data_IF_223802519780
#
_entry.id   IF_223802519780
#
_cell.length_a   1.000
_cell.length_b   1.000
_cell.length_c   1.000
_cell.angle_alpha   90.00
_cell.angle_beta   90.00
_cell.angle_gamma   90.00
#
_symmetry.space_group_name_H-M   'P 1'
#
loop_
_entity.id
_entity.type
_entity.pdbx_description
1 polymer ?
#
# COMPACT_ATOMS: atom_id res chain seq x y z
N UNK A 1 63.21 -38.37 41.18
CA UNK A 1 62.27 -37.32 41.43
C UNK A 1 61.93 -36.93 40.73
N UNK A 2 60.82 -37.43 40.04
CA UNK A 2 59.94 -36.74 38.89
C UNK A 2 58.92 -35.96 38.90
N UNK A 3 58.34 -34.65 38.60
CA UNK A 3 57.57 -33.65 39.06
C UNK A 3 56.39 -33.74 38.25
N UNK A 4 55.70 -34.61 37.81
CA UNK A 4 54.50 -33.88 36.65
C UNK A 4 54.10 -32.67 37.02
N UNK A 5 53.86 -31.74 35.31
CA UNK A 5 53.20 -31.12 35.75
C UNK A 5 51.59 -31.45 34.42
N UNK A 6 50.39 -31.67 35.53
CA UNK A 6 48.99 -31.53 34.69
C UNK A 6 49.04 -30.03 34.21
N UNK A 7 48.88 -30.61 32.84
CA UNK A 7 48.23 -28.47 32.07
C UNK A 7 46.64 -29.33 32.28
N UNK A 8 45.89 -28.34 33.20
CA UNK A 8 44.47 -28.19 32.59
C UNK A 8 43.44 -27.58 31.67
N UNK A 9 43.48 -27.98 30.35
CA UNK A 9 42.73 -27.41 29.16
C UNK A 9 41.49 -27.02 30.04
N UNK A 10 41.66 -25.20 29.70
CA UNK A 10 39.83 -24.83 29.80
C UNK A 10 39.59 -24.92 28.32
N UNK A 11 38.07 -25.44 28.25
CA UNK A 11 37.37 -25.14 27.34
C UNK A 11 36.69 -24.34 27.63
N UNK A 12 36.87 -23.05 26.84
CA UNK A 12 35.80 -21.78 26.78
C UNK A 12 35.01 -22.79 25.68
N UNK A 13 33.60 -22.92 26.12
CA UNK A 13 32.72 -22.70 25.45
C UNK A 13 32.26 -21.54 24.90
N UNK A 14 32.35 -21.71 23.42
CA UNK A 14 31.78 -20.02 23.10
C UNK A 14 30.59 -20.38 22.66
N UNK A 15 29.29 -19.82 23.27
CA UNK A 15 28.35 -19.92 22.35
C UNK A 15 27.88 -18.99 21.70
N UNK A 16 27.47 -19.39 20.31
CA UNK A 16 27.60 -18.60 19.78
C UNK A 16 25.69 -18.31 19.47
N UNK A 17 25.43 -16.89 20.16
CA UNK A 17 24.19 -16.62 19.43
C UNK A 17 23.97 -16.91 18.94
N UNK A 18 23.26 -17.74 18.23
CA UNK A 18 22.19 -17.87 16.71
C UNK A 18 21.52 -16.46 17.07
N UNK A 19 21.63 -15.47 16.09
CA UNK A 19 20.90 -14.66 15.63
C UNK A 19 19.54 -15.15 15.09
N UNK A 20 18.44 -15.82 15.17
CA UNK A 20 17.13 -16.49 14.93
C UNK A 20 16.53 -15.27 15.03
N UNK A 21 16.31 -14.05 14.61
CA UNK A 21 15.19 -13.77 13.95
C UNK A 21 14.96 -14.52 12.34
N UNK A 22 14.59 -15.69 12.46
CA UNK A 22 14.05 -16.33 11.46
C UNK A 22 12.37 -16.23 11.22
N UNK A 23 11.99 -15.13 10.80
CA UNK A 23 10.22 -15.11 10.86
C UNK A 23 9.78 -16.06 10.46
N UNK A 24 8.39 -16.33 11.21
CA UNK A 24 7.74 -17.73 11.04
C UNK A 24 6.90 -17.35 9.78
N UNK A 25 7.01 -18.20 9.03
CA UNK A 25 6.13 -18.31 7.80
C UNK A 25 5.66 -19.41 7.83
N UNK A 26 4.47 -19.72 7.74
CA UNK A 26 3.37 -20.74 6.82
C UNK A 26 2.91 -20.33 5.61
N UNK A 27 2.82 -21.29 4.75
CA UNK A 27 2.34 -21.35 3.43
C UNK A 27 1.83 -22.72 2.99
N UNK A 28 0.12 -22.38 2.59
CA UNK A 28 -0.18 -23.73 2.30
C UNK A 28 -1.18 -23.61 1.20
N UNK A 29 -1.39 -24.51 0.14
CA UNK A 29 -1.61 -24.63 -1.30
C UNK A 29 -2.36 -25.34 -1.01
N UNK A 30 -3.94 -24.61 -1.03
CA UNK A 30 -5.39 -25.32 -0.73
C UNK A 30 -5.81 -26.09 -1.77
N UNK A 31 -6.74 -27.39 -1.49
CA UNK A 31 -6.32 -28.55 -2.34
C UNK A 31 -5.13 -28.97 -3.10
N UNK A 32 -4.15 -28.49 -3.34
CA UNK A 32 -2.89 -28.69 -4.08
C UNK A 32 -1.84 -29.36 -3.64
N UNK A 33 -0.46 -30.02 -3.80
CA UNK A 33 0.63 -30.07 -3.65
C UNK A 33 1.37 -29.39 -3.34
N UNK A 34 2.47 -29.56 -1.99
CA UNK A 34 3.26 -29.11 -1.85
C UNK A 34 4.18 -28.13 -3.14
N UNK A 35 4.38 -27.04 -3.04
CA UNK A 35 4.28 -26.10 -3.81
C UNK A 35 5.62 -25.55 -3.54
N UNK A 36 7.12 -24.84 -4.61
CA UNK A 36 7.93 -23.97 -3.96
C UNK A 36 7.86 -22.60 -5.21
N UNK A 37 7.14 -21.30 -4.38
CA UNK A 37 6.96 -20.50 -5.53
C UNK A 37 8.47 -19.88 -5.80
N UNK A 38 8.33 -18.74 -7.19
CA UNK A 38 8.83 -18.38 -7.90
C UNK A 38 9.93 -17.16 -7.04
N UNK A 39 9.41 -16.74 -5.89
CA UNK A 39 10.28 -16.03 -4.50
C UNK A 39 10.76 -16.60 -3.49
N UNK A 40 10.68 -18.07 -3.56
CA UNK A 40 11.24 -19.27 -2.60
C UNK A 40 10.07 -19.55 -1.41
N UNK A 41 8.58 -18.38 -1.73
CA UNK A 41 8.24 -18.99 -0.29
C UNK A 41 7.65 -20.82 -0.54
N UNK A 42 7.59 -21.95 0.65
CA UNK A 42 7.39 -23.01 0.44
C UNK A 42 6.31 -23.35 0.62
N UNK A 43 5.12 -24.10 -0.39
CA UNK A 43 3.74 -23.69 -0.10
C UNK A 43 3.63 -24.75 0.34
N UNK A 44 3.15 -25.93 1.80
CA UNK A 44 2.75 -27.46 2.16
C UNK A 44 1.56 -28.04 1.59
N UNK A 45 1.51 -29.31 0.91
CA UNK A 45 -0.06 -29.55 0.63
C UNK A 45 -0.60 -29.25 1.87
N UNK A 46 -1.72 -29.10 1.52
CA UNK A 46 -3.10 -28.95 2.21
C UNK A 46 -3.17 -29.75 3.89
N UNK A 47 -2.71 -29.20 5.19
CA UNK A 47 -2.94 -29.45 5.94
C UNK A 47 -4.09 -28.04 6.78
N UNK A 48 -4.82 -28.48 8.19
CA UNK A 48 -5.13 -27.77 9.12
C UNK A 48 -6.18 -26.98 8.34
N UNK A 49 -7.04 -27.40 6.86
CA UNK A 49 -8.08 -26.56 6.13
C UNK A 49 -9.16 -27.86 6.01
N UNK A 50 -10.21 -27.61 6.22
CA UNK A 50 -11.27 -28.39 6.56
C UNK A 50 -12.70 -27.15 5.95
N UNK A 51 -13.52 -28.43 5.59
CA UNK A 51 -14.78 -28.12 5.04
C UNK A 51 -14.82 -27.39 3.25
N UNK A 52 -15.82 -26.98 2.75
CA UNK A 52 -15.95 -26.86 1.19
C UNK A 52 -15.82 -28.15 0.48
N UNK A 53 -15.48 -27.82 -0.60
CA UNK A 53 -15.12 -28.86 -1.56
C UNK A 53 -13.39 -28.54 -2.79
N UNK A 54 -12.75 -29.40 -2.73
CA UNK A 54 -11.60 -29.12 -3.60
C UNK A 54 -11.84 -29.14 -4.98
N UNK A 55 -11.92 -28.10 -5.50
CA UNK A 55 -11.54 -28.38 -7.05
C UNK A 55 -10.40 -27.93 -8.08
N UNK A 56 -10.61 -28.09 -9.11
CA UNK A 56 -9.24 -27.54 -10.18
C UNK A 56 -9.56 -26.36 -11.15
N UNK A 57 -8.93 -25.99 -11.39
CA UNK A 57 -8.57 -24.21 -12.33
C UNK A 57 -7.27 -24.78 -13.28
N UNK A 58 -7.85 -24.70 -14.66
CA UNK A 58 -6.99 -24.95 -15.60
C UNK A 58 -6.35 -23.26 -16.19
N UNK A 59 -5.20 -23.11 -16.88
CA UNK A 59 -5.30 -21.46 -17.46
C UNK A 59 -5.33 -20.30 -15.99
N UNK A 60 -4.68 -19.53 -15.50
CA UNK A 60 -4.88 -18.81 -14.49
C UNK A 60 -3.80 -17.69 -15.44
N UNK A 61 -4.03 -16.52 -15.19
CA UNK A 61 -3.54 -15.49 -15.40
C UNK A 61 -3.13 -14.31 -14.73
N UNK A 62 -2.43 -13.19 -14.56
CA UNK A 62 -1.80 -12.52 -13.49
C UNK A 62 -0.65 -13.34 -12.48
N UNK A 63 0.04 -14.36 -12.72
CA UNK A 63 1.04 -14.94 -11.96
C UNK A 63 1.86 -15.47 -12.27
N UNK A 64 3.37 -15.34 -11.94
CA UNK A 64 4.33 -16.33 -12.34
C UNK A 64 4.29 -17.96 -11.62
N UNK A 65 3.40 -17.96 -10.38
CA UNK A 65 3.20 -19.17 -9.59
C UNK A 65 1.85 -19.41 -10.27
N UNK A 66 1.60 -19.88 -11.62
CA UNK A 66 0.33 -20.18 -12.07
C UNK A 66 -0.35 -21.66 -11.60
N UNK A 67 1.02 -22.90 -10.90
CA UNK A 67 0.31 -23.93 -10.94
C UNK A 67 -0.23 -23.73 -8.89
N UNK A 68 0.35 -22.79 -8.26
CA UNK A 68 -0.38 -22.41 -6.91
C UNK A 68 -1.84 -22.18 -7.17
N UNK A 69 -2.41 -21.87 -7.79
CA UNK A 69 -4.29 -21.63 -8.28
C UNK A 69 -5.08 -22.82 -9.79
N UNK A 70 -4.03 -24.27 -9.57
CA UNK A 70 -4.46 -25.16 -10.50
C UNK A 70 -5.31 -25.94 -9.41
N UNK A 71 -5.58 -25.39 -8.06
CA UNK A 71 -6.23 -26.21 -6.96
C UNK A 71 -6.88 -24.64 -6.48
N UNK A 72 -8.20 -25.43 -5.50
CA UNK A 72 -9.10 -24.13 -4.76
C UNK A 72 -10.05 -25.12 -3.80
N UNK A 73 -10.26 -24.79 -2.43
CA UNK A 73 -11.71 -24.98 -2.25
C UNK A 73 -13.08 -24.04 -2.33
N UNK A 74 -13.61 -24.29 -2.67
CA UNK A 74 -15.03 -23.82 -2.63
C UNK A 74 -16.07 -24.27 -1.43
N UNK A 75 -16.55 -23.88 -0.97
CA UNK A 75 -17.51 -23.83 0.18
C UNK A 75 -17.52 -22.73 1.52
N UNK A 76 -18.00 -23.78 2.59
CA UNK A 76 -17.59 -23.28 4.04
C UNK A 76 -16.12 -23.78 4.38
N UNK A 77 -15.28 -22.96 4.32
CA UNK A 77 -13.83 -23.03 4.19
C UNK A 77 -13.90 -22.56 5.94
N UNK A 78 -12.70 -23.61 6.27
CA UNK A 78 -12.15 -23.44 7.33
C UNK A 78 -10.98 -23.54 7.73
N UNK A 79 -9.45 -23.01 8.51
CA UNK A 79 -8.85 -22.93 8.53
C UNK A 79 -8.18 -23.06 10.03
N UNK A 80 -7.96 -24.19 10.69
CA UNK A 80 -7.36 -23.86 12.05
C UNK A 80 -5.75 -24.79 12.25
N UNK A 81 -4.98 -23.23 12.35
CA UNK A 81 -3.12 -23.85 12.05
C UNK A 81 -2.68 -23.36 13.68
N UNK A 82 -1.84 -24.25 13.94
CA UNK A 82 -1.65 -23.49 15.54
C UNK A 82 0.03 -22.86 15.40
N UNK A 83 -0.48 -21.66 15.54
CA UNK A 83 0.79 -20.55 15.52
C UNK A 83 1.41 -20.08 17.35
N UNK A 84 2.65 -19.60 17.69
CA UNK A 84 2.76 -19.27 18.79
C UNK A 84 2.26 -17.57 18.65
N UNK A 85 1.52 -16.93 19.94
CA UNK A 85 1.19 -16.01 20.03
C UNK A 85 1.74 -14.84 19.52
N UNK A 86 1.22 -14.11 19.10
CA UNK A 86 1.78 -12.94 18.37
C UNK A 86 1.14 -12.04 17.32
N UNK A 87 1.54 -11.18 16.32
CA UNK A 87 0.97 -10.35 14.93
C UNK A 87 1.25 -11.66 13.94
N UNK A 88 0.50 -11.32 12.52
CA UNK A 88 0.55 -11.62 11.78
C UNK A 88 -0.02 -10.79 10.82
N UNK A 89 0.74 -11.05 9.23
CA UNK A 89 0.45 -10.87 8.21
C UNK A 89 0.00 -11.97 6.80
N UNK A 90 -1.38 -11.78 7.01
CA UNK A 90 -2.23 -13.03 6.17
C UNK A 90 -1.87 -12.62 4.83
N UNK A 91 -2.03 -13.41 3.90
CA UNK A 91 -1.74 -13.14 2.74
C UNK A 91 -2.75 -14.10 1.90
N UNK A 92 -4.11 -13.82 1.55
CA UNK A 92 -5.28 -14.61 0.54
C UNK A 92 -4.54 -14.41 -0.57
N UNK A 93 -4.95 -15.95 -0.88
CA UNK A 93 -4.83 -16.30 -2.92
C UNK A 93 -5.97 -16.56 -3.67
N UNK A 94 -6.47 -16.12 -4.64
CA UNK A 94 -8.30 -15.87 -5.27
C UNK A 94 -7.81 -15.95 -6.73
N UNK A 95 -8.22 -17.02 -7.05
CA UNK A 95 -8.57 -16.96 -8.23
C UNK A 95 -9.96 -17.45 -9.14
N UNK A 96 -11.03 -16.44 -9.66
CA UNK A 96 -12.28 -16.95 -9.65
C UNK A 96 -12.27 -17.91 -11.29
N UNK A 97 -12.95 -18.85 -10.64
CA UNK A 97 -12.82 -20.27 -11.79
C UNK A 97 -14.16 -19.92 -12.88
N UNK A 98 -15.21 -19.78 -11.81
CA UNK A 98 -16.41 -19.65 -13.12
C UNK A 98 -16.35 -18.41 -14.20
N UNK A 99 -17.24 -18.84 -15.26
CA UNK A 99 -17.46 -17.24 -16.07
C UNK A 99 -18.21 -16.61 -15.70
N UNK A 100 -18.45 -15.66 -14.90
CA UNK A 100 -19.56 -14.81 -13.96
C UNK A 100 -19.15 -13.48 -14.22
N UNK A 101 -20.27 -12.35 -14.12
CA UNK A 101 -20.39 -11.18 -13.61
C UNK A 101 -20.02 -10.90 -12.40
N UNK A 102 -19.30 -9.68 -12.72
CA UNK A 102 -18.75 -8.96 -11.00
C UNK A 102 -20.47 -8.56 -10.11
N UNK A 103 -19.96 -8.38 -8.84
CA UNK A 103 -21.54 -9.02 -7.92
C UNK A 103 -22.27 -9.77 -7.98
N UNK A 104 -21.46 -11.27 -8.77
CA UNK A 104 -22.38 -12.39 -8.74
C UNK A 104 -21.66 -13.55 -7.54
N UNK A 105 -20.20 -13.47 -7.04
CA UNK A 105 -19.69 -13.95 -6.13
C UNK A 105 -18.69 -13.02 -5.17
N UNK A 106 -19.91 -12.70 -4.31
CA UNK A 106 -19.27 -11.94 -3.13
C UNK A 106 -19.70 -12.92 -1.56
N UNK A 107 -18.20 -12.44 -1.03
CA UNK A 107 -18.21 -13.06 0.13
C UNK A 107 -17.20 -12.19 0.89
N UNK A 108 -17.03 -12.90 2.74
CA UNK A 108 -16.21 -12.15 3.36
C UNK A 108 -14.94 -13.01 4.21
N UNK A 109 -14.23 -12.70 4.30
CA UNK A 109 -13.17 -13.55 5.06
C UNK A 109 -12.66 -12.80 6.46
N UNK A 110 -12.80 -13.75 7.85
CA UNK A 110 -12.62 -13.61 8.74
C UNK A 110 -11.48 -14.22 9.52
N UNK A 111 -10.44 -13.96 10.39
CA UNK A 111 -9.78 -14.41 11.05
C UNK A 111 -9.61 -13.76 12.61
N UNK A 112 -9.38 -14.67 13.70
CA UNK A 112 -9.60 -14.62 14.85
C UNK A 112 -11.20 -14.19 15.69
N UNK A 113 -12.04 -14.51 14.60
CA UNK A 113 -13.89 -14.25 14.66
C UNK A 113 -14.19 -12.67 14.04
N UNK A 114 -13.28 -11.85 13.78
CA UNK A 114 -13.34 -10.46 13.16
C UNK A 114 -13.45 -10.50 11.97
N UNK A 115 -14.48 -9.92 10.98
CA UNK A 115 -14.30 -9.34 9.36
C UNK A 115 -12.70 -8.78 8.88
N UNK A 116 -11.96 -9.76 8.13
CA UNK A 116 -10.67 -8.65 7.87
C UNK A 116 -10.21 -8.43 6.35
N UNK A 117 -11.55 -9.18 5.27
CA UNK A 117 -11.74 -8.71 4.22
C UNK A 117 -13.62 -8.84 3.96
N UNK A 118 -13.91 -7.86 4.05
CA UNK A 118 -15.20 -7.50 3.54
C UNK A 118 -15.82 -7.28 1.92
N UNK A 119 -16.71 -8.25 1.97
CA UNK A 119 -17.43 -8.23 0.65
C UNK A 119 -16.43 -8.69 -0.74
N UNK A 120 -15.63 -9.33 -0.71
CA UNK A 120 -14.38 -10.05 -1.56
C UNK A 120 -15.60 -10.05 -2.80
N UNK A 121 -14.91 -9.74 -4.21
CA UNK A 121 -15.57 -9.73 -5.65
C UNK A 121 -14.32 -9.79 -6.36
N UNK A 122 -14.42 -11.42 -6.67
CA UNK A 122 -12.72 -11.03 -7.57
C UNK A 122 -12.88 -10.44 -8.52
N UNK A 123 -13.81 -11.23 -9.48
CA UNK A 123 -14.34 -10.27 -10.65
C UNK A 123 -14.88 -8.71 -10.39
N UNK A 124 -14.90 -8.08 -9.52
CA UNK A 124 -14.83 -6.48 -9.66
C UNK A 124 -13.56 -6.26 -9.23
N UNK A 125 -12.78 -6.53 -8.60
CA UNK A 125 -11.33 -6.23 -7.91
C UNK A 125 -10.17 -6.55 -9.29
N UNK A 126 -10.78 -7.33 -10.03
CA UNK A 126 -9.60 -7.61 -11.42
C UNK A 126 -10.38 -7.62 -12.46
N UNK A 127 -11.14 -6.37 -12.20
CA UNK A 127 -11.76 -5.55 -13.68
C UNK A 127 -12.44 -6.66 -14.89
N UNK A 128 -12.90 -7.38 -13.99
CA UNK A 128 -13.84 -8.39 -15.08
C UNK A 128 -13.05 -9.63 -15.91
N UNK A 129 -11.51 -9.33 -15.32
CA UNK A 129 -10.68 -10.42 -15.63
C UNK A 129 -10.88 -11.98 -15.63
N UNK A 130 -11.73 -12.56 -16.06
CA UNK A 130 -12.04 -14.13 -15.45
C UNK A 130 -10.24 -14.98 -15.34
N UNK A 131 -10.37 -15.80 -14.34
CA UNK A 131 -9.23 -16.73 -13.86
C UNK A 131 -8.00 -15.66 -13.71
N UNK A 132 -7.79 -14.73 -13.26
CA UNK A 132 -7.05 -13.64 -12.96
C UNK A 132 -6.44 -13.43 -11.25
N UNK A 133 -5.46 -13.70 -11.25
CA UNK A 133 -4.93 -13.91 -9.71
C UNK A 133 -4.94 -12.79 -8.64
N UNK A 134 -5.99 -12.69 -7.38
CA UNK A 134 -5.72 -11.48 -6.75
C UNK A 134 -5.25 -12.12 -5.70
N UNK A 135 -4.34 -11.53 -4.79
CA UNK A 135 -3.58 -11.50 -3.58
C UNK A 135 -4.23 -10.26 -2.58
N UNK A 136 -4.94 -10.68 -1.58
CA UNK A 136 -4.67 -10.14 -0.78
C UNK A 136 -4.20 -9.98 0.90
N UNK A 137 -3.52 -9.19 1.21
CA UNK A 137 -2.99 -9.22 2.54
C UNK A 137 -3.53 -8.59 3.34
N UNK A 138 -3.56 -9.18 4.55
CA UNK A 138 -4.04 -8.37 5.71
C UNK A 138 -3.20 -8.12 6.88
N UNK A 139 -2.77 -7.49 7.24
CA UNK A 139 -1.46 -6.87 8.30
C UNK A 139 -2.15 -7.39 9.71
N UNK A 140 -1.30 -7.58 10.79
CA UNK A 140 -1.48 -7.51 11.90
C UNK A 140 -2.58 -8.22 12.86
N UNK A 141 -2.97 -9.03 12.33
CA UNK A 141 -3.66 -10.23 13.00
C UNK A 141 -3.05 -10.86 14.03
N UNK A 142 -3.84 -10.67 15.23
CA UNK A 142 -3.29 -11.18 16.67
C UNK A 142 -3.83 -12.55 16.66
N UNK A 143 -3.31 -13.26 17.19
CA UNK A 143 -3.35 -15.02 17.61
C UNK A 143 -2.52 -15.03 19.10
N UNK A 144 -3.79 -14.96 20.49
CA UNK A 144 -3.74 -14.85 21.43
C UNK A 144 -3.74 -16.26 21.85
N UNK A 145 -4.13 -17.32 21.27
CA UNK A 145 -4.42 -18.81 21.94
C UNK A 145 -3.52 -19.90 21.09
N UNK A 146 -3.03 -19.48 20.89
CA UNK A 146 -2.30 -20.91 20.35
C UNK A 146 -2.25 -21.06 18.50
N UNK A 147 -3.57 -20.57 17.89
CA UNK A 147 -4.42 -21.25 16.77
C UNK A 147 -5.01 -19.83 16.15
N UNK A 148 -4.12 -19.97 14.89
CA UNK A 148 -5.12 -19.15 13.61
C UNK A 148 -6.11 -19.84 13.75
N UNK A 149 -7.44 -18.75 13.59
CA UNK A 149 -8.74 -19.37 12.81
C UNK A 149 -9.29 -18.40 12.12
N UNK A 150 -9.00 -18.81 10.64
CA UNK A 150 -10.01 -18.38 9.50
C UNK A 150 -11.11 -18.70 9.01
N UNK A 151 -11.82 -18.27 8.57
CA UNK A 151 -13.46 -18.65 8.14
C UNK A 151 -13.54 -17.77 6.81
N UNK A 152 -14.77 -18.19 6.14
CA UNK A 152 -15.54 -17.23 5.03
C UNK A 152 -16.59 -17.59 5.46
N UNK A 153 -17.30 -16.55 5.12
CA UNK A 153 -19.02 -15.73 5.03
C UNK A 153 -19.44 -15.84 3.73
N UNK A 154 -20.39 -16.23 3.02
CA UNK A 154 -20.80 -16.26 1.60
C UNK A 154 -22.07 -15.08 2.01
N UNK A 155 -21.73 -14.27 0.56
CA UNK A 155 -23.14 -13.05 0.52
C UNK A 155 -23.97 -14.03 -0.54
N UNK A 156 -23.30 -13.90 -1.46
CA UNK A 156 -23.58 -14.25 -2.52
C UNK A 156 -22.59 -15.58 -3.24
N UNK A 157 -23.10 -16.88 -3.76
CA UNK A 157 -22.25 -17.98 -3.86
C UNK A 157 -21.42 -18.32 -3.27
N UNK A 158 -20.96 -19.48 -3.04
CA UNK A 158 -19.38 -20.07 -2.30
C UNK A 158 -18.43 -19.35 -2.20
N UNK A 159 -17.77 -18.90 -1.34
CA UNK A 159 -16.47 -18.26 -1.49
C UNK A 159 -15.21 -19.74 -1.70
N UNK A 160 -14.61 -18.73 -2.19
CA UNK A 160 -13.22 -19.53 -3.03
C UNK A 160 -12.22 -19.18 -2.11
N UNK A 161 -10.72 -20.33 -2.31
CA UNK A 161 -9.60 -19.87 -1.84
C UNK A 161 -8.10 -21.20 -2.22
N UNK A 162 -7.58 -20.75 -3.45
CA UNK A 162 -6.56 -20.86 -3.52
C UNK A 162 -5.41 -21.17 -2.94
N UNK A 163 -4.87 -20.23 -1.87
CA UNK A 163 -3.50 -20.83 -0.96
C UNK A 163 -3.77 -19.35 0.10
N UNK A 164 -2.80 -19.74 0.69
CA UNK A 164 -2.75 -18.85 2.07
C UNK A 164 -1.30 -18.57 2.49
N UNK A 165 -0.94 -17.76 2.84
CA UNK A 165 0.49 -17.34 3.41
C UNK A 165 0.11 -16.56 4.59
N UNK A 166 0.96 -16.97 5.96
CA UNK A 166 0.70 -16.46 7.13
C UNK A 166 2.12 -15.90 7.45
N UNK A 167 2.76 -14.73 7.72
CA UNK A 167 3.99 -14.42 8.21
C UNK A 167 3.91 -13.64 9.40
N UNK A 168 4.88 -14.15 10.25
CA UNK A 168 4.90 -13.58 11.84
C UNK A 168 5.56 -11.99 11.53
N UNK A 169 4.50 -11.19 11.80
CA UNK A 169 4.95 -9.56 11.66
C UNK A 169 5.94 -9.29 12.99
N UNK A 170 7.59 -9.31 13.01
CA UNK A 170 8.20 -8.83 13.81
C UNK A 170 7.43 -7.45 14.30
N UNK A 171 7.44 -8.07 16.16
CA UNK A 171 7.62 -6.76 17.32
C UNK A 171 8.38 -5.79 16.78
N UNK A 172 8.44 -4.54 16.20
CA UNK A 172 9.22 -3.32 16.01
C UNK A 172 8.59 -2.50 16.65
N UNK A 173 9.20 -1.80 17.72
CA UNK A 173 8.92 -0.07 17.71
C UNK A 173 9.40 0.73 16.14
N UNK A 174 8.70 1.02 15.21
CA UNK A 174 9.06 1.38 14.17
C UNK A 174 9.37 2.54 14.19
N UNK A 175 8.77 3.28 15.15
CA UNK A 175 8.70 5.44 14.94
C UNK A 175 9.98 5.64 15.16
N UNK A 176 11.21 5.08 15.68
CA UNK A 176 12.65 5.57 15.34
C UNK A 176 12.75 7.21 16.49
N UNK A 177 13.80 7.63 15.70
CA UNK A 177 13.71 8.63 16.09
C UNK A 177 13.24 10.08 14.92
N UNK A 178 12.70 10.81 15.69
CA UNK A 178 12.28 11.81 14.57
C UNK A 178 13.44 12.91 13.83
N UNK A 179 13.74 12.44 12.79
CA UNK A 179 15.02 12.98 11.92
C UNK A 179 14.73 14.17 11.28
N UNK A 180 13.41 15.10 11.25
CA UNK A 180 12.70 16.15 10.48
C UNK A 180 11.11 16.02 10.92
N UNK A 181 10.81 17.30 10.40
CA UNK A 181 9.71 18.02 10.55
C UNK A 181 9.03 18.99 9.82
N UNK A 182 7.74 19.11 9.55
CA UNK A 182 7.50 20.60 8.91
C UNK A 182 6.17 20.51 10.16
N UNK A 183 5.75 21.16 11.10
CA UNK A 183 4.94 21.90 11.41
C UNK A 183 3.92 22.76 11.42
N UNK A 184 4.10 23.43 10.21
CA UNK A 184 3.28 24.65 9.66
C UNK A 184 3.42 25.57 10.56
N UNK A 185 3.86 25.79 11.79
CA UNK A 185 3.80 26.94 12.77
C UNK A 185 3.79 28.27 12.03
N UNK A 186 4.57 28.58 10.89
CA UNK A 186 5.62 30.02 10.47
C UNK A 186 3.60 30.19 9.16
N UNK A 187 3.08 31.26 9.95
CA UNK A 187 2.28 32.06 8.57
C UNK A 187 3.13 32.67 7.44
N UNK A 188 2.43 32.11 6.42
CA UNK A 188 2.50 32.62 4.91
C UNK A 188 2.85 31.60 4.17
N UNK A 189 3.60 31.78 3.10
CA UNK A 189 3.92 30.67 2.18
C UNK A 189 4.56 29.27 2.89
N UNK A 190 4.11 28.06 2.09
CA UNK A 190 5.29 27.05 2.80
C UNK A 190 6.75 27.26 2.99
N UNK A 191 7.52 26.70 3.49
CA UNK A 191 9.05 27.13 3.63
C UNK A 191 9.86 26.47 2.68
N UNK A 192 10.25 27.29 1.58
CA UNK A 192 10.89 26.92 0.24
C UNK A 192 12.29 26.07 0.38
N UNK A 193 12.64 25.77 1.92
CA UNK A 193 13.86 25.03 2.20
C UNK A 193 13.20 23.07 2.12
N UNK A 194 12.06 23.39 2.29
CA UNK A 194 11.03 22.05 2.25
C UNK A 194 10.42 22.05 1.17
N UNK A 195 9.89 22.73 0.61
CA UNK A 195 9.06 22.42 -0.22
C UNK A 195 9.08 23.15 -1.96
N UNK A 196 9.00 22.11 -2.78
CA UNK A 196 9.03 22.90 -4.18
C UNK A 196 7.18 23.27 -4.55
N UNK A 197 6.83 24.11 -4.70
CA UNK A 197 5.14 24.20 -5.12
C UNK A 197 5.39 24.41 -6.77
N UNK A 198 4.57 23.27 -7.42
CA UNK A 198 4.58 23.28 -8.52
C UNK A 198 3.80 23.87 -9.77
N UNK A 199 3.84 24.74 -10.60
CA UNK A 199 3.01 25.15 -11.36
C UNK A 199 2.82 24.90 -12.71
N UNK A 200 1.52 24.05 -12.88
CA UNK A 200 0.93 23.35 -13.98
C UNK A 200 -0.29 23.64 -14.86
N UNK A 201 -0.69 23.58 -15.67
CA UNK A 201 -1.97 23.96 -16.43
C UNK A 201 -2.66 22.06 -16.44
N UNK A 202 -4.31 22.54 -16.29
CA UNK A 202 -4.74 21.72 -16.43
C UNK A 202 -4.34 20.21 -17.37
N UNK A 203 -4.62 19.11 -16.99
CA UNK A 203 -4.60 17.89 -18.19
C UNK A 203 -3.00 17.83 -18.46
N UNK A 204 -2.55 17.67 -17.32
CA UNK A 204 -0.94 16.97 -17.57
C UNK A 204 -0.56 16.12 -17.42
N UNK A 205 -1.42 14.97 -16.34
CA UNK A 205 -1.45 14.11 -15.88
C UNK A 205 -3.10 13.53 -15.62
N UNK A 206 -3.57 12.25 -15.75
CA UNK A 206 -4.45 11.87 -15.15
C UNK A 206 -5.85 12.49 -15.77
N UNK A 207 -5.49 12.85 -16.39
CA UNK A 207 -6.51 14.70 -17.39
C UNK A 207 -7.63 15.28 -16.02
N UNK A 208 -6.76 15.55 -15.29
CA UNK A 208 -7.21 16.74 -13.94
C UNK A 208 -7.43 18.03 -14.37
N UNK A 209 -8.69 18.38 -13.96
CA UNK A 209 -9.48 19.20 -14.23
C UNK A 209 -9.10 20.66 -13.83
N UNK A 210 -8.21 20.68 -12.74
CA UNK A 210 -7.00 21.98 -11.72
C UNK A 210 -6.25 22.37 -12.77
N UNK A 211 -5.75 23.99 -12.74
CA UNK A 211 -4.50 24.17 -12.54
C UNK A 211 -3.91 24.56 -11.57
N UNK A 212 -2.57 23.95 -11.37
CA UNK A 212 -2.10 24.20 -9.68
C UNK A 212 -1.31 25.47 -9.55
N UNK A 213 -1.27 25.88 -8.87
CA UNK A 213 -0.46 27.38 -8.33
C UNK A 213 -0.04 27.67 -7.51
N UNK A 214 1.21 28.44 -7.43
CA UNK A 214 1.99 29.44 -6.15
C UNK A 214 0.90 30.12 -5.12
N UNK A 215 -0.58 30.68 -5.77
CA UNK A 215 -0.93 31.83 -5.49
C UNK A 215 -1.42 31.31 -3.62
N UNK A 216 -1.37 32.57 -2.58
CA UNK A 216 -1.72 32.31 -1.42
C UNK A 216 -2.84 31.81 -1.32
N UNK A 217 -4.17 32.03 -2.25
CA UNK A 217 -5.08 30.83 -2.14
C UNK A 217 -5.31 30.11 -2.22
N UNK A 218 -4.61 29.25 -2.64
CA UNK A 218 -4.63 28.13 -3.44
C UNK A 218 -3.62 27.72 -2.22
N UNK A 219 -2.41 27.80 -1.74
CA UNK A 219 -1.54 26.89 -1.00
C UNK A 219 -0.74 28.49 -0.07
N UNK A 220 -0.76 27.62 1.51
CA UNK A 220 -0.28 28.96 2.70
C UNK A 220 -0.13 28.10 3.74
N UNK A 221 0.37 28.77 4.17
CA UNK A 221 0.22 28.26 5.80
C UNK A 221 -0.48 28.87 6.35
N UNK A 222 -1.47 28.68 7.43
CA UNK A 222 -2.64 29.87 8.10
C UNK A 222 -3.15 28.77 9.38
N UNK A 223 -2.63 29.33 10.43
CA UNK A 223 -3.82 28.76 11.98
C UNK A 223 -3.18 27.53 11.85
N UNK A 224 -1.72 27.39 12.15
CA UNK A 224 -1.45 26.56 11.66
C UNK A 224 -1.32 25.36 11.43
N UNK A 225 -1.77 25.17 10.18
CA UNK A 225 -1.75 24.06 9.25
C UNK A 225 -1.30 24.93 7.52
N UNK A 226 -0.78 23.84 7.00
CA UNK A 226 -0.44 24.19 5.25
C UNK A 226 -1.85 23.92 5.50
N UNK A 227 -2.63 25.00 4.14
CA UNK A 227 -3.66 24.82 3.64
C UNK A 227 -3.64 24.67 2.08
N UNK A 228 -4.06 23.33 1.44
CA UNK A 228 -4.44 23.27 -0.05
C UNK A 228 -5.48 23.80 -0.18
N UNK A 229 -6.14 24.55 -1.13
CA UNK A 229 -7.41 25.38 -1.52
C UNK A 229 -7.67 25.11 -2.58
N UNK A 230 -8.67 24.31 -3.23
CA UNK A 230 -8.99 24.48 -4.72
C UNK A 230 -10.39 25.36 -4.72
N UNK A 231 -10.55 25.89 -5.73
CA UNK A 231 -11.13 26.90 -6.11
C UNK A 231 -12.06 26.37 -7.24
N UNK A 232 -13.20 26.87 -7.74
CA UNK A 232 -13.91 27.04 -9.33
C UNK A 232 -14.14 28.39 -9.53
N UNK A 233 -12.62 28.79 -10.50
CA UNK A 233 -12.54 29.55 -11.03
C UNK A 233 -12.02 29.72 -12.70
N UNK A 234 -12.31 30.49 -13.04
CA UNK A 234 -10.92 30.49 -14.60
C UNK A 234 -9.91 31.23 -14.62
N UNK A 235 -9.06 30.50 -14.54
CA UNK A 235 -7.41 30.76 -14.63
C UNK A 235 -6.17 29.79 -15.64
N UNK A 236 -5.47 30.55 -16.41
CA UNK A 236 -5.00 30.19 -16.87
C UNK A 236 -5.62 29.01 -18.19
N UNK A 237 -6.32 28.98 -18.77
CA UNK A 237 -7.17 28.00 -19.47
C UNK A 237 -8.00 27.00 -18.77
N UNK A 238 -7.35 26.59 -17.39
CA UNK A 238 -8.28 25.73 -16.56
C UNK A 238 -9.62 26.31 -16.01
N UNK A 239 -10.62 25.43 -15.36
CA UNK A 239 -11.70 25.72 -15.03
C UNK A 239 -11.95 25.78 -13.18
N UNK A 240 -10.75 25.14 -12.74
CA UNK A 240 -10.25 25.04 -11.42
C UNK A 240 -9.03 25.60 -11.13
N UNK A 241 -8.55 26.00 -9.79
CA UNK A 241 -7.37 25.88 -9.81
C UNK A 241 -6.99 25.39 -8.23
N UNK A 242 -5.84 24.77 -7.78
CA UNK A 242 -5.63 24.10 -6.68
C UNK A 242 -4.11 24.39 -6.53
N UNK A 243 -3.63 23.26 -5.56
CA UNK A 243 -1.85 23.33 -5.34
C UNK A 243 -1.47 21.87 -5.60
N UNK A 244 -0.01 21.86 -5.65
CA UNK A 244 0.65 20.64 -5.31
C UNK A 244 1.86 21.09 -5.12
N UNK A 245 2.46 20.10 -4.06
CA UNK A 245 4.00 20.74 -3.27
C UNK A 245 4.59 19.10 -3.32
N UNK A 246 5.99 19.49 -3.47
CA UNK A 246 6.56 18.29 -3.09
C UNK A 246 8.05 18.69 -2.65
N UNK A 247 8.76 17.27 -2.30
CA UNK A 247 10.04 18.08 -1.19
C UNK A 247 11.27 17.57 -2.07
N UNK A 248 11.21 17.19 -3.34
CA UNK A 248 12.53 16.50 -4.18
C UNK A 248 13.53 17.64 -4.19
N UNK A 249 14.71 16.67 -3.71
CA UNK A 249 15.97 17.45 -3.56
C UNK A 249 16.15 18.58 -2.46
N UNK A 250 14.92 18.07 -1.39
CA UNK A 250 15.09 18.98 -0.09
C UNK A 250 14.95 18.12 0.99
N UNK A 251 14.23 17.17 0.66
CA UNK A 251 13.53 15.78 1.78
C UNK A 251 13.36 15.05 1.02
N UNK A 252 14.59 14.34 1.27
CA UNK A 252 14.81 13.04 0.13
C UNK A 252 14.66 11.80 1.23
N UNK A 253 13.91 10.99 1.15
CA UNK A 253 13.82 9.98 2.32
C UNK A 253 14.12 8.22 1.48
N UNK A 254 15.22 7.74 2.35
CA UNK A 254 15.66 6.00 1.95
C UNK A 254 15.03 5.09 3.56
N UNK A 255 13.92 4.97 3.21
CA UNK A 255 13.74 4.15 4.55
C UNK A 255 13.06 4.44 5.86
N UNK A 256 12.59 4.06 6.56
CA UNK A 256 12.17 5.00 7.82
C UNK A 256 10.30 4.79 7.77
N UNK A 257 9.78 5.61 8.87
CA UNK A 257 8.49 6.00 8.68
C UNK A 257 7.90 7.49 8.19
N UNK A 258 6.96 7.89 7.61
CA UNK A 258 6.93 8.80 7.43
C UNK A 258 4.97 9.55 8.39
N UNK A 259 4.72 10.42 9.05
CA UNK A 259 3.29 10.33 9.58
C UNK A 259 3.16 12.08 8.63
N UNK A 260 1.84 11.92 8.64
CA UNK A 260 1.40 13.16 7.93
C UNK A 260 -0.32 13.28 8.73
N UNK A 261 -0.44 13.90 9.65
CA UNK A 261 -1.81 14.03 10.30
C UNK A 261 -2.36 15.52 8.83
N UNK A 262 -3.85 14.82 8.64
CA UNK A 262 -4.26 15.61 7.59
C UNK A 262 -5.76 15.78 7.86
N UNK A 263 -6.58 16.57 7.69
CA UNK A 263 -7.75 16.69 7.20
C UNK A 263 -8.37 16.55 6.07
N UNK A 264 -9.14 15.69 5.59
CA UNK A 264 -9.49 15.71 4.18
C UNK A 264 -10.34 16.32 3.59
N UNK A 265 -10.92 16.99 2.09
CA UNK A 265 -11.63 18.08 1.85
C UNK A 265 -12.93 16.62 1.13
N UNK A 266 -14.03 17.37 0.99
CA UNK A 266 -15.29 16.31 1.01
C UNK A 266 -15.70 17.09 -0.79
N UNK A 267 -16.35 15.80 -1.01
CA UNK A 267 -17.92 16.13 -2.32
C UNK A 267 -17.37 15.82 -3.65
N UNK A 268 -17.97 15.39 -4.59
CA UNK A 268 -17.75 15.19 -5.91
C UNK A 268 -17.28 15.88 -7.10
N UNK A 269 -15.73 15.15 -7.20
CA UNK A 269 -14.66 15.68 -7.93
C UNK A 269 -13.49 16.27 -7.40
N UNK A 270 -13.54 15.63 -6.04
CA UNK A 270 -12.35 16.61 -5.15
C UNK A 270 -11.59 14.63 -5.05
N UNK A 271 -10.18 14.93 -5.09
CA UNK A 271 -8.78 13.50 -4.97
C UNK A 271 -7.79 14.40 -4.82
N UNK A 272 -7.88 14.24 -2.93
CA UNK A 272 -6.53 14.90 -2.46
C UNK A 272 -5.47 13.52 -1.97
N UNK A 273 -4.06 14.06 -2.16
CA UNK A 273 -3.46 12.33 -2.24
C UNK A 273 -1.54 13.04 -1.11
N UNK A 274 -1.68 12.26 -0.46
CA UNK A 274 -0.30 12.16 0.39
C UNK A 274 0.17 10.93 -0.42
N UNK A 275 1.54 10.83 -1.14
CA UNK A 275 2.36 9.94 -1.84
C UNK A 275 3.38 10.44 -2.28
N UNK A 276 4.52 9.68 -2.73
CA UNK A 276 5.89 9.62 -3.11
C UNK A 276 5.99 9.07 -3.97
N UNK A 277 7.53 9.94 -4.83
CA UNK A 277 7.60 9.37 -6.05
C UNK A 277 9.23 9.32 -5.71
N UNK A 278 9.94 8.69 -6.62
CA UNK A 278 11.36 8.51 -6.59
C UNK A 278 12.20 10.01 -6.79
N UNK A 279 12.74 10.35 -5.96
CA UNK A 279 13.90 11.67 -6.28
C UNK A 279 14.93 11.38 -7.51
N UNK A 280 15.03 10.00 -7.83
CA UNK A 280 15.98 10.04 -9.27
C UNK A 280 14.89 8.89 -9.97
N UNK A 281 13.90 9.72 -11.10
CA UNK A 281 12.90 8.78 -11.82
C UNK A 281 13.79 8.18 -13.35
N UNK A 282 14.75 8.16 -13.14
CA UNK A 282 15.74 8.02 -13.93
C UNK A 282 16.29 6.66 -13.79
N UNK A 283 16.37 6.58 -12.53
CA UNK A 283 17.40 5.27 -11.84
C UNK A 283 17.03 3.91 -12.91
N UNK A 284 15.54 3.63 -12.72
CA UNK A 284 15.57 2.57 -13.95
C UNK A 284 15.05 2.49 -15.21
N UNK A 285 15.06 4.07 -15.52
CA UNK A 285 14.09 4.12 -17.05
C UNK A 285 14.67 3.57 -17.77
N UNK A 286 14.06 3.20 -19.07
CA UNK A 286 14.75 2.47 -20.17
C UNK A 286 14.68 3.11 -21.53
N UNK A 287 14.05 4.17 -21.39
CA UNK A 287 13.19 4.89 -22.91
C UNK A 287 13.51 6.47 -22.87
N UNK A 288 14.00 6.84 -21.70
CA UNK A 288 14.19 8.05 -21.93
C UNK A 288 15.88 8.27 -20.54
N UNK A 289 16.20 9.29 -20.49
CA UNK A 289 17.33 9.87 -20.05
C UNK A 289 16.93 11.10 -18.78
N UNK A 290 17.77 11.41 -17.92
CA UNK A 290 18.03 12.26 -16.93
C UNK A 290 18.41 13.67 -18.14
N UNK A 291 17.02 14.43 -17.60
CA UNK A 291 16.54 15.46 -17.83
C UNK A 291 15.81 15.90 -19.12
N UNK A 292 14.53 14.67 -19.16
CA UNK A 292 13.48 14.17 -20.22
C UNK A 292 12.23 14.78 -19.35
N UNK A 293 11.85 15.02 -20.08
CA UNK A 293 9.96 15.65 -19.52
C UNK A 293 9.59 14.00 -19.17
N UNK A 294 9.21 13.86 -17.90
CA UNK A 294 8.78 12.25 -17.91
C UNK A 294 7.31 12.61 -17.90
N UNK A 295 6.92 13.38 -16.67
CA UNK A 295 5.32 13.05 -16.25
C UNK A 295 4.50 13.81 -17.34
N UNK A 296 3.85 13.08 -17.50
CA UNK A 296 2.71 13.30 -18.53
C UNK A 296 3.57 12.97 -20.22
N UNK A 297 4.57 12.01 -19.66
CA UNK A 297 5.00 11.97 -20.91
C UNK A 297 5.13 10.11 -21.28
N UNK A 298 4.11 9.70 -22.10
CA UNK A 298 3.90 8.09 -22.59
C UNK A 298 4.99 7.57 -23.36
N UNK A 299 5.82 8.01 -23.63
CA UNK A 299 7.31 7.80 -24.55
C UNK A 299 8.39 7.35 -23.04
N UNK A 300 8.44 8.30 -22.15
CA UNK A 300 9.43 8.05 -21.16
C UNK A 300 8.65 7.03 -20.56
N UNK A 301 9.54 5.86 -19.29
CA UNK A 301 9.20 4.78 -18.89
C UNK A 301 9.41 4.96 -17.66
N UNK A 302 10.02 5.63 -17.12
CA UNK A 302 10.57 6.78 -15.88
C UNK A 302 9.60 6.24 -14.61
N UNK A 303 8.45 6.41 -14.99
CA UNK A 303 7.16 6.10 -14.44
C UNK A 303 6.52 5.24 -15.08
N UNK A 304 6.20 3.61 -14.85
CA UNK A 304 6.41 3.23 -12.81
C UNK A 304 7.47 2.09 -13.18
N UNK A 305 8.53 2.71 -13.77
CA UNK A 305 9.84 1.84 -13.36
C UNK A 305 10.34 2.70 -11.86
N UNK A 306 10.46 4.03 -12.02
CA UNK A 306 11.42 4.22 -10.45
C UNK A 306 10.28 4.17 -9.23
N UNK A 307 8.90 3.23 -9.43
CA UNK A 307 8.14 3.17 -8.29
C UNK A 307 7.11 4.38 -8.21
N UNK A 308 6.07 4.03 -7.00
CA UNK A 308 5.34 5.06 -6.53
C UNK A 308 4.67 4.83 -5.08
N UNK A 309 4.63 5.23 -4.24
CA UNK A 309 3.69 5.11 -2.85
C UNK A 309 2.91 5.91 -2.52
N UNK A 310 1.43 5.47 -2.48
CA UNK A 310 0.25 6.40 -2.10
C UNK A 310 0.14 6.31 -0.69
N UNK A 311 0.36 6.87 0.26
CA UNK A 311 0.31 6.74 1.79
C UNK A 311 -1.61 6.80 1.77
N UNK A 312 -1.74 7.86 1.20
CA UNK A 312 -3.22 7.93 1.20
C UNK A 312 -3.62 8.94 0.45
N UNK A 313 -4.70 8.19 -0.88
CA UNK A 313 -5.58 8.43 -1.59
C UNK A 313 -7.27 8.75 -1.11
N UNK A 314 -7.96 9.26 -1.89
CA UNK A 314 -9.30 9.92 -1.48
C UNK A 314 -10.01 10.02 -3.07
N UNK A 315 -11.02 9.59 -3.17
CA UNK A 315 -12.44 10.25 -3.92
C UNK A 315 -13.61 10.48 -3.35
N UNK A 316 -14.10 12.12 -3.67
CA UNK A 316 -15.10 12.39 -2.79
C UNK A 316 -16.48 11.67 -3.39
N UNK A 317 -16.23 11.29 -4.04
CA UNK A 317 -17.67 10.15 -4.53
C UNK A 317 -17.69 9.31 -3.88
N UNK A 318 -16.61 8.31 -3.31
CA UNK A 318 -16.53 7.18 -2.03
C UNK A 318 -15.90 8.11 -0.79
N UNK A 319 -16.76 8.86 -0.30
CA UNK A 319 -16.13 9.62 1.41
C UNK A 319 -16.27 8.43 2.28
N UNK A 320 -14.84 8.78 2.53
CA UNK A 320 -14.60 7.62 3.87
C UNK A 320 -13.72 6.35 3.90
N UNK A 321 -13.65 6.51 2.32
CA UNK A 321 -12.85 5.27 1.65
C UNK A 321 -11.24 5.65 1.44
N UNK A 322 -10.80 5.40 2.43
CA UNK A 322 -9.15 5.87 2.35
C UNK A 322 -8.67 4.47 1.27
N UNK A 323 -7.68 4.81 0.51
CA UNK A 323 -7.09 4.08 -0.21
C UNK A 323 -4.90 4.26 -0.20
N UNK A 324 -4.44 3.19 0.08
CA UNK A 324 -3.17 2.81 -0.14
C UNK A 324 -2.51 2.38 -1.59
N UNK A 325 -1.62 2.43 -2.02
CA UNK A 325 -1.42 1.95 -3.23
C UNK A 325 -0.24 1.74 -3.13
N UNK A 326 0.45 1.04 -4.55
CA UNK A 326 2.24 0.54 -4.48
C UNK A 326 2.06 0.23 -5.91
N UNK A 327 2.74 1.48 -6.60
CA UNK A 327 3.13 1.09 -7.91
C UNK A 327 4.27 0.87 -8.44
N UNK A 328 5.14 -0.09 -9.90
CA UNK A 328 5.94 -0.37 -10.13
C UNK A 328 5.96 -0.78 -11.24
N UNK A 329 6.84 -0.95 -12.19
CA UNK A 329 7.09 -2.15 -13.75
C UNK A 329 6.28 -3.22 -13.64
N UNK A 330 6.12 -4.06 -12.69
CA UNK A 330 5.13 -5.01 -12.67
C UNK A 330 3.96 -5.00 -12.23
N UNK A 331 3.66 -4.02 -11.41
CA UNK A 331 2.74 -3.53 -10.62
C UNK A 331 1.98 -2.04 -10.89
N UNK A 332 1.64 -2.12 -12.55
CA UNK A 332 1.55 -0.55 -12.15
C UNK A 332 -0.24 -0.56 -12.44
N UNK A 333 -0.55 0.86 -12.62
CA UNK A 333 -2.44 1.22 -12.85
C UNK A 333 -3.04 0.41 -14.09
N UNK A 334 -1.92 0.71 -15.05
CA UNK A 334 -2.41 0.57 -16.39
C UNK A 334 -2.74 -1.10 -16.66
N UNK A 335 -2.49 -1.58 -16.00
CA UNK A 335 -2.62 -3.12 -15.91
C UNK A 335 -3.48 -3.90 -15.09
N UNK A 336 -4.27 -3.10 -13.90
CA UNK A 336 -5.01 -3.05 -12.94
C UNK A 336 -4.42 -4.09 -11.83
N UNK A 337 -3.25 -4.27 -11.99
CA UNK A 337 -2.61 -5.10 -10.79
C UNK A 337 -1.94 -4.29 -9.78
N UNK A 338 -1.80 -3.56 -9.86
CA UNK A 338 -1.22 -2.92 -8.62
C UNK A 338 -1.77 -3.35 -6.65
N UNK A 339 -0.61 -3.15 -6.42
CA UNK A 339 -0.46 -3.33 -4.69
C UNK A 339 -1.18 -2.47 -4.24
N UNK A 340 -2.62 -2.57 -3.33
CA UNK A 340 -3.76 -1.76 -3.22
C UNK A 340 -4.33 -1.96 -2.06
N UNK A 341 -4.18 -1.41 -1.06
CA UNK A 341 -5.02 -1.81 0.46
C UNK A 341 -6.45 -0.79 0.14
N UNK A 342 -7.47 -0.89 1.07
CA UNK A 342 -8.27 -0.08 1.62
C UNK A 342 -8.74 -0.05 3.20
N UNK A 343 -9.19 1.29 3.17
CA UNK A 343 -10.03 1.38 4.89
C UNK A 343 -11.05 2.25 4.78
N UNK A 344 -12.10 1.81 5.33
CA UNK A 344 -13.03 3.21 5.98
C UNK A 344 -13.01 3.93 7.00
N UNK A 345 -12.61 5.35 6.95
CA UNK A 345 -12.73 6.22 8.27
C UNK A 345 -13.81 7.11 7.54
N UNK A 346 -15.27 7.47 8.69
CA UNK A 346 -16.31 8.12 8.33
C UNK A 346 -16.25 9.61 7.99
N UNK A 347 -15.16 9.80 9.19
CA UNK A 347 -14.98 11.51 9.48
C UNK A 347 -14.02 11.96 9.23
N UNK A 348 -12.79 11.55 8.01
CA UNK A 348 -12.28 11.74 7.58
C UNK A 348 -12.47 13.45 6.92
N UNK A 349 -13.69 14.15 6.55
CA UNK A 349 -13.99 15.44 6.38
C UNK A 349 -13.90 16.21 7.50
N UNK A 350 -14.17 15.54 8.63
CA UNK A 350 -14.58 16.19 9.63
C UNK A 350 -13.47 16.20 10.90
N UNK A 351 -12.45 15.76 11.18
CA UNK A 351 -11.02 15.21 12.15
C UNK A 351 -10.15 14.80 10.92
N UNK A 352 -9.04 15.26 11.84
CA UNK A 352 -7.70 14.90 11.62
C UNK A 352 -7.01 13.52 11.62
N UNK A 353 -6.70 12.65 11.05
CA UNK A 353 -6.55 11.67 11.11
C UNK A 353 -4.42 11.43 10.72
N UNK A 354 -3.88 10.63 10.85
CA UNK A 354 -2.44 10.16 10.97
C UNK A 354 -2.34 9.20 9.95
N UNK A 355 -1.98 9.44 8.77
CA UNK A 355 -1.40 8.72 7.76
C UNK A 355 0.19 8.52 7.76
N UNK A 356 0.07 7.32 7.26
CA UNK A 356 1.57 6.73 7.78
C UNK A 356 2.08 6.17 7.05
N UNK A 357 3.22 5.67 6.79
CA UNK A 357 4.25 5.02 5.66
C UNK A 357 5.31 4.80 6.51
N UNK A 358 5.23 2.79 6.84
CA UNK A 358 6.72 2.41 7.27
C UNK A 358 7.28 1.87 6.52
N UNK A 359 8.37 1.80 5.98
CA UNK A 359 8.87 1.74 4.69
C UNK A 359 10.95 1.26 5.03
N UNK A 360 10.64 -0.22 4.98
CA UNK A 360 12.08 -0.63 4.85
C UNK A 360 12.32 -1.62 3.59
N UNK A 361 13.56 -2.21 3.46
CA UNK A 361 14.13 -2.73 2.26
C UNK A 361 13.36 -4.07 2.00
N UNK A 362 12.71 -4.68 3.38
CA UNK A 362 11.81 -5.77 2.97
C UNK A 362 10.11 -5.64 2.65
N UNK A 363 9.81 -4.17 3.70
CA UNK A 363 8.24 -3.98 3.43
C UNK A 363 7.79 -2.12 3.30
N UNK A 364 7.29 -2.47 2.76
CA UNK A 364 5.77 -1.27 2.63
C UNK A 364 4.81 -1.53 3.41
N UNK A 365 4.45 -0.89 4.70
CA UNK A 365 3.48 -0.91 5.28
C UNK A 365 2.77 0.84 5.26
N UNK A 366 1.41 0.87 5.05
CA UNK A 366 0.62 2.32 5.30
C UNK A 366 -0.76 2.19 6.43
N UNK A 367 -0.84 2.77 7.35
CA UNK A 367 -1.86 3.43 8.10
C UNK A 367 -2.54 4.18 8.03
N UNK A 368 -3.86 4.04 8.88
CA UNK A 368 -4.63 5.62 9.06
C UNK A 368 -4.70 5.36 10.83
N UNK A 369 -4.14 6.20 11.55
CA UNK A 369 -3.93 6.09 13.05
C UNK A 369 -2.72 4.85 12.94
N UNK A 370 -3.28 4.20 13.84
CA UNK A 370 -2.40 2.97 14.03
C UNK A 370 -3.18 1.66 13.30
N UNK A 371 -4.03 1.70 12.41
CA UNK A 371 -4.56 0.56 11.90
C UNK A 371 -3.85 0.96 10.49
N UNK A 372 -2.93 -0.58 10.29
CA UNK A 372 -2.47 -0.94 8.93
C UNK A 372 -3.37 -0.92 7.72
N UNK A 373 -3.87 -0.96 6.83
CA UNK A 373 -4.45 -1.11 6.03
C UNK A 373 -4.35 -1.57 4.06
N UNK A 374 -2.28 -1.42 4.17
CA UNK A 374 -1.78 -1.72 3.01
C UNK A 374 -0.27 -2.29 3.30
N UNK A 375 -0.27 -3.46 3.26
CA UNK A 375 0.92 -4.24 3.14
C UNK A 375 1.69 -4.84 1.88
N UNK A 376 3.01 -4.44 1.78
CA UNK A 376 3.50 -4.55 0.65
C UNK A 376 4.85 -5.29 0.64
N UNK A 377 5.06 -6.60 0.68
CA UNK A 377 6.78 -7.34 1.02
C UNK A 377 7.52 -7.29 -0.38
N UNK A 378 8.78 -6.98 0.13
CA UNK A 378 9.78 -7.41 -1.41
C UNK A 378 9.57 -8.89 -1.52
N UNK A 379 8.87 -9.23 -2.87
CA UNK A 379 9.24 -10.58 -3.65
C UNK A 379 10.94 -11.11 -3.74
N UNK A 380 11.94 -10.03 -3.75
CA UNK A 380 13.20 -10.72 -4.37
C UNK A 380 12.92 -10.78 -5.65
N UNK A 381 11.86 -10.65 -6.33
CA UNK A 381 12.32 -10.34 -8.36
C UNK A 381 12.64 -9.81 -8.75
N UNK A 382 13.37 -8.58 -7.82
CA UNK A 382 14.12 -7.53 -8.65
C UNK A 382 13.59 -6.20 -8.50
N UNK A 383 13.93 -5.14 -9.29
CA UNK A 383 13.87 -3.70 -9.47
C UNK A 383 12.08 -3.53 -9.78
N UNK A 384 11.82 -4.44 -10.78
CA UNK A 384 10.88 -4.46 -11.73
C UNK A 384 9.60 -4.54 -11.23
N UNK A 385 9.33 -5.26 -9.53
CA UNK A 385 8.45 -5.45 -8.92
C UNK A 385 8.75 -4.30 -7.29
N UNK A 386 10.42 -4.09 -7.09
CA UNK A 386 10.95 -3.69 -6.00
C UNK A 386 11.74 -2.65 -6.34
N UNK A 387 11.48 -1.52 -6.91
CA UNK A 387 12.34 -0.38 -7.22
C UNK A 387 12.18 1.17 -6.20
N UNK A 388 11.92 0.20 -4.92
CA UNK A 388 11.68 1.23 -3.43
C UNK A 388 12.83 0.87 -2.57
N UNK A 389 14.34 0.67 -3.02
CA UNK A 389 15.64 1.25 -2.82
C UNK A 389 16.22 2.19 -3.21
N UNK A 390 15.69 2.84 -3.36
CA UNK A 390 16.17 4.30 -3.74
C UNK A 390 15.35 5.26 -2.89
N UNK A 391 16.16 6.38 -2.61
CA UNK A 391 15.45 7.91 -1.98
C UNK A 391 14.14 8.29 -2.90
N UNK A 392 13.01 8.17 -1.96
CA UNK A 392 11.45 9.07 -2.24
C UNK A 392 11.28 10.44 -1.65
N UNK A 393 10.70 11.23 -2.68
CA UNK A 393 10.44 12.32 -1.78
C UNK A 393 8.84 12.37 -1.67
N UNK A 394 7.98 13.64 -0.55
CA UNK A 394 6.67 13.46 -0.53
C UNK A 394 6.14 14.59 -1.04
N UNK A 395 5.08 14.50 -1.96
CA UNK A 395 3.90 15.00 -2.57
C UNK A 395 2.84 15.48 -1.74
N UNK A 396 2.32 16.25 -1.45
CA UNK A 396 0.80 16.54 -1.27
C UNK A 396 -0.02 17.28 -2.33
N UNK A 397 -1.21 16.84 -2.76
CA UNK A 397 -1.89 17.57 -3.37
C UNK A 397 -3.44 17.77 -3.34
N UNK A 398 -3.99 18.15 -3.80
CA UNK A 398 -5.61 18.35 -4.15
C UNK A 398 -5.78 18.73 -5.57
N UNK A 399 -6.30 17.26 -6.01
CA UNK A 399 -6.69 17.30 -7.50
C UNK A 399 -8.10 17.32 -7.38
N UNK A 400 -8.67 18.04 -8.57
CA UNK A 400 -9.97 18.19 -9.05
C UNK A 400 -10.36 16.95 -10.23
N UNK A 401 -11.37 16.52 -10.33
CA UNK A 401 -11.55 15.89 -11.77
C UNK A 401 -10.61 14.43 -12.14
N UNK A 402 -10.30 14.33 -12.87
CA UNK A 402 -9.25 13.34 -13.50
C UNK A 402 -10.25 12.24 -13.93
N UNK A 403 -9.57 11.53 -14.33
CA UNK A 403 -9.73 10.05 -14.44
C UNK A 403 -10.52 9.62 -13.33
N UNK A 404 -10.45 9.31 -11.93
CA UNK A 404 -10.76 8.99 -10.96
C UNK A 404 -11.57 9.48 -10.17
N UNK A 405 -11.11 10.70 -9.88
CA UNK A 405 -12.31 12.39 -9.41
C UNK A 405 -13.40 12.20 -9.94
N UNK A 406 -13.33 12.18 -11.07
CA UNK A 406 -15.05 11.91 -12.14
C UNK A 406 -15.61 10.95 -12.37
N UNK A 407 -14.62 9.53 -11.53
CA UNK A 407 -15.71 8.68 -11.92
C UNK A 407 -16.68 8.13 -10.97
N UNK A 408 -17.53 8.94 -10.17
CA UNK A 408 -18.40 8.89 -9.66
C UNK A 408 -19.41 10.15 -10.37
N UNK A 409 -19.23 10.95 -11.57
CA UNK A 409 -20.32 11.66 -12.12
C UNK A 409 -19.10 13.00 -12.01
N UNK A 410 -20.29 14.00 -13.26
CA UNK A 410 -19.72 15.15 -13.16
C UNK A 410 -18.74 15.83 -11.74
N UNK A 411 -17.95 16.90 -11.88
CA UNK A 411 -17.45 17.59 -10.85
C UNK A 411 -18.63 18.52 -10.07
N UNK A 412 -18.94 18.54 -8.91
CA UNK A 412 -20.37 19.42 -8.12
C UNK A 412 -19.36 20.93 -8.05
N UNK A 413 -19.83 21.59 -8.73
CA UNK A 413 -19.43 23.02 -8.87
C UNK A 413 -19.93 23.80 -7.75
N UNK A 414 -20.58 23.31 -7.05
CA UNK A 414 -21.51 23.98 -5.93
C UNK A 414 -20.76 23.56 -4.26
N UNK A 415 -20.01 22.78 -4.45
CA UNK A 415 -18.98 22.54 -3.06
C UNK A 415 -17.88 23.47 -3.26
N UNK A 416 -17.28 23.97 -4.18
CA UNK A 416 -15.79 24.86 -3.90
C UNK A 416 -16.34 26.06 -2.77
N UNK A 417 -15.35 26.59 -2.28
CA UNK A 417 -13.99 25.85 -2.25
C UNK A 417 -14.14 24.90 -1.45
N UNK A 418 -12.65 24.24 -1.54
CA UNK A 418 -12.39 22.75 -1.04
C UNK A 418 -11.20 22.62 -0.68
N UNK A 419 -10.64 22.61 1.03
CA UNK A 419 -9.89 22.82 1.40
C UNK A 419 -9.02 21.00 2.04
N UNK A 420 -8.12 20.70 1.88
CA UNK A 420 -7.12 19.65 2.58
C UNK A 420 -6.17 20.59 3.55
N UNK A 421 -6.44 20.10 4.63
CA UNK A 421 -5.43 20.66 5.73
C UNK A 421 -4.63 19.98 6.05
N UNK A 422 -3.12 20.47 6.68
CA UNK A 422 -2.08 18.92 7.14
C UNK A 422 -1.53 19.77 8.25
N UNK A 423 -1.63 19.42 9.23
CA UNK A 423 -1.23 19.57 10.45
C UNK A 423 0.29 19.47 10.65
N UNK A 424 1.13 18.40 10.25
CA UNK A 424 2.20 18.30 10.50
C UNK A 424 2.59 16.90 9.31
N UNK A 425 4.09 17.11 8.70
CA UNK A 425 4.51 16.30 8.53
C UNK A 425 5.77 15.66 9.12
N UNK A 426 6.23 14.54 9.55
CA UNK A 426 7.00 13.91 10.49
C UNK A 426 7.38 12.76 9.72
N UNK A 427 9.46 12.98 9.88
CA UNK A 427 10.05 11.77 9.22
C UNK A 427 10.77 11.09 10.37
N UNK A 428 10.51 9.87 10.58
CA UNK A 428 11.60 8.74 11.69
C UNK A 428 12.16 8.19 11.26
N UNK A 429 13.52 7.50 11.60
CA UNK A 429 14.40 6.42 11.29
C UNK A 429 14.71 5.75 12.25
N UNK A 430 15.09 4.19 12.26
CA UNK A 430 15.39 3.47 12.74
C UNK A 430 16.91 4.17 13.71
N UNK A 431 17.05 4.09 15.27
CA UNK A 431 18.08 4.45 15.80
C UNK A 431 19.47 3.47 15.00
N UNK A 432 20.35 3.83 14.97
CA UNK A 432 21.38 3.77 14.14
C UNK A 432 22.39 2.40 15.42
#
# INVERSE_FOLDING_TARGET
MAIFITATALLLSGCAEEDSDAISEWAVNIGGPAYTAVDGTAFVAERSVSGGKVATLHAVTGSQDAPLYHSYREGDIRIAHLLENGSYDITFHFAEPADIERDERVFSALAEGQPVIENIDVMLWRDGKVRSVLTVTVPGIVVEDGTLDVRFEARKREPILSALVVRQRAGRDRKGELVWSDEFDVAGPPDPSHWNIEEWTSGVVNDEDQVYTARPKNVRVDDGHLVIEAHKEEYNGGEYTSARLQSSGKVDILYGRIDVRARLPRGQGTWPAIWMLSSNPFHYATTCEDEDDWQGNDDCDAWPNSGEIDIMEHVGYQMGHVHGTVHSKSYPWPLWNQRKGRILIDDVADQFHVYSLEWTPDSIDVFVDDTVYLTYINEGNGWQEWPFDQPFHVILNLAIGGGWGRAGGPIDASIFPQQMLVDYVRVFQPQQ
#
